data_IF_372864425340
#
_entry.id   IF_372864425340
#
_cell.length_a   1.000
_cell.length_b   1.000
_cell.length_c   1.000
_cell.angle_alpha   90.00
_cell.angle_beta   90.00
_cell.angle_gamma   90.00
#
_symmetry.space_group_name_H-M   'P 1'
#
loop_
_entity.id
_entity.type
_entity.pdbx_description
1 polymer ?
#
# COMPACT_ATOMS: atom_id res chain seq x y z
N UNK A 1 12.26 4.26 -32.17
CA UNK A 1 11.40 4.99 -31.37
C UNK A 1 12.00 5.52 -29.88
N UNK A 2 12.97 6.35 -29.86
CA UNK A 2 13.69 6.85 -28.92
C UNK A 2 13.06 6.78 -27.20
N UNK A 3 13.21 5.84 -26.27
CA UNK A 3 11.87 5.78 -25.41
C UNK A 3 12.84 7.43 -24.60
N UNK A 4 12.12 8.01 -24.62
CA UNK A 4 11.85 9.76 -23.59
C UNK A 4 11.75 9.04 -22.05
N UNK A 5 12.70 9.00 -21.37
CA UNK A 5 12.19 9.06 -20.14
C UNK A 5 13.24 10.20 -19.42
N UNK A 6 12.42 10.95 -18.70
CA UNK A 6 12.75 11.97 -17.87
C UNK A 6 14.16 11.82 -17.25
N UNK A 7 14.59 10.81 -16.41
CA UNK A 7 15.51 10.26 -15.98
C UNK A 7 15.34 8.64 -16.03
N UNK A 8 16.53 7.92 -15.62
CA UNK A 8 16.19 6.42 -15.61
C UNK A 8 17.20 6.10 -14.07
N UNK A 9 16.19 5.18 -13.60
CA UNK A 9 16.04 4.63 -12.50
C UNK A 9 17.49 4.20 -11.80
N UNK A 10 18.45 5.22 -11.30
CA UNK A 10 19.50 5.41 -10.88
C UNK A 10 19.31 4.24 -9.58
N UNK A 11 20.78 3.17 -9.67
CA UNK A 11 20.92 2.30 -7.90
C UNK A 11 21.36 2.86 -7.08
N UNK A 12 19.98 2.91 -6.09
CA UNK A 12 21.12 3.79 -5.12
C UNK A 12 21.07 2.95 -3.61
N UNK A 13 20.65 1.77 -3.84
CA UNK A 13 21.68 0.63 -3.00
C UNK A 13 20.15 0.49 -1.88
N UNK A 14 19.13 0.98 -2.20
CA UNK A 14 17.64 0.76 -1.55
C UNK A 14 16.73 1.15 -2.17
N UNK A 15 15.58 -0.32 -1.72
CA UNK A 15 14.96 -0.70 -2.10
C UNK A 15 13.70 -0.50 -1.15
N UNK A 16 12.25 -0.22 -1.28
CA UNK A 16 11.34 0.06 -0.34
C UNK A 16 10.41 -0.62 -0.67
N UNK A 17 9.54 -1.83 0.27
CA UNK A 17 8.26 -2.39 0.12
C UNK A 17 7.31 -1.36 0.76
N UNK A 18 5.70 -1.33 0.36
CA UNK A 18 5.07 -0.87 0.81
C UNK A 18 4.17 -1.75 1.19
N UNK A 19 3.40 -2.30 2.38
CA UNK A 19 2.15 -3.05 2.57
C UNK A 19 0.65 -1.64 2.71
N UNK A 20 0.17 -2.23 2.54
CA UNK A 20 -1.18 -1.53 2.82
C UNK A 20 -2.59 -2.90 2.56
N UNK A 21 -2.94 -2.76 3.93
CA UNK A 21 -3.99 -3.65 4.57
C UNK A 21 -5.09 -3.30 3.95
N UNK A 22 -6.54 -4.07 3.71
CA UNK A 22 -7.86 -3.39 3.51
C UNK A 22 -8.13 -3.08 5.36
N UNK A 23 -9.47 -1.82 4.77
CA UNK A 23 -9.61 -1.34 5.77
C UNK A 23 -10.61 -2.12 7.00
N UNK A 24 -10.11 -1.98 8.49
CA UNK A 24 -11.33 -2.81 9.68
C UNK A 24 -9.39 -4.14 9.62
N UNK A 25 -8.69 -4.15 9.13
CA UNK A 25 -7.55 -4.72 9.48
C UNK A 25 -6.93 -4.60 10.86
N UNK A 26 -6.38 -5.80 12.00
CA UNK A 26 -6.03 -5.48 13.33
C UNK A 26 -4.63 -4.76 13.12
N UNK A 27 -4.09 -4.33 13.80
CA UNK A 27 -2.42 -4.63 13.91
C UNK A 27 -1.55 -5.36 14.16
N UNK A 28 -1.85 -6.54 14.61
CA UNK A 28 -1.74 -8.01 14.57
C UNK A 28 -1.46 -8.45 13.43
N UNK A 29 -2.37 -8.09 12.57
CA UNK A 29 -2.15 -8.92 10.76
C UNK A 29 -1.53 -7.78 10.49
N UNK A 30 -1.55 -6.96 10.27
CA UNK A 30 -0.33 -6.39 9.48
C UNK A 30 1.22 -6.03 10.07
N UNK A 31 1.32 -6.46 11.10
CA UNK A 31 2.61 -6.62 11.54
C UNK A 31 2.97 -8.33 11.28
N UNK A 32 2.38 -9.25 10.74
CA UNK A 32 2.16 -10.81 10.96
C UNK A 32 2.51 -10.46 9.77
N UNK A 33 1.67 -9.94 9.33
CA UNK A 33 2.08 -9.80 7.51
C UNK A 33 3.11 -9.14 6.81
N UNK A 34 3.22 -8.06 7.08
CA UNK A 34 4.71 -7.42 7.25
C UNK A 34 5.89 -8.31 7.35
N UNK A 35 6.42 -9.08 8.49
CA UNK A 35 6.95 -9.81 9.42
C UNK A 35 7.56 -11.02 8.09
N UNK A 36 6.22 -11.66 7.82
CA UNK A 36 6.19 -12.49 6.52
C UNK A 36 7.08 -11.95 5.28
N UNK A 37 6.39 -10.79 4.80
CA UNK A 37 7.09 -10.24 3.46
C UNK A 37 8.51 -9.67 3.81
N UNK A 38 8.76 -9.45 4.75
CA UNK A 38 10.36 -9.27 5.69
C UNK A 38 11.11 -10.67 5.57
N UNK A 39 10.76 -12.01 6.16
CA UNK A 39 11.49 -12.72 6.05
C UNK A 39 11.21 -13.34 4.85
N UNK A 40 10.65 -13.53 3.52
CA UNK A 40 10.68 -13.33 2.49
C UNK A 40 11.59 -12.64 1.20
N UNK A 41 11.70 -10.93 1.82
CA UNK A 41 12.77 -10.26 1.12
C UNK A 41 14.38 -10.62 2.08
N UNK A 42 14.07 -11.11 3.25
CA UNK A 42 15.40 -11.28 3.85
C UNK A 42 16.14 -12.62 2.36
N UNK A 43 15.07 -13.62 2.96
CA UNK A 43 15.74 -14.67 1.91
C UNK A 43 15.80 -14.26 0.38
N UNK A 44 15.07 -14.02 -0.23
CA UNK A 44 15.26 -13.31 -1.91
C UNK A 44 16.54 -12.28 -2.23
N UNK A 45 16.83 -11.46 -0.98
CA UNK A 45 18.35 -10.36 -1.37
C UNK A 45 19.24 -10.88 0.05
N UNK A 46 20.06 -11.76 -0.17
CA UNK A 46 20.76 -12.31 0.59
C UNK A 46 22.16 -11.36 0.62
N UNK A 47 22.24 -10.53 -0.48
CA UNK A 47 23.42 -9.23 -0.32
C UNK A 47 22.84 -8.41 0.63
N UNK A 48 21.84 -7.83 0.99
CA UNK A 48 21.37 -7.02 2.03
C UNK A 48 22.25 -6.82 2.71
N UNK A 49 22.71 -5.47 2.97
CA UNK A 49 23.35 -4.99 4.08
C UNK A 49 22.70 -4.84 5.43
N UNK A 50 21.19 -4.16 5.18
CA UNK A 50 20.46 -4.53 6.32
C UNK A 50 19.19 -4.28 5.34
N UNK A 51 17.87 -5.01 7.02
CA UNK A 51 16.11 -4.38 6.84
C UNK A 51 15.82 -3.70 7.65
N UNK A 52 15.21 -3.07 7.55
CA UNK A 52 13.95 -2.13 8.18
C UNK A 52 12.95 -2.40 8.21
N UNK A 53 12.49 -2.63 9.48
CA UNK A 53 10.63 -3.23 9.42
C UNK A 53 10.04 -2.54 10.05
N UNK A 54 8.95 -1.84 9.32
CA UNK A 54 7.79 -0.73 10.48
C UNK A 54 6.47 -1.19 10.12
N UNK A 55 5.66 -1.66 11.33
CA UNK A 55 4.58 -1.40 11.04
C UNK A 55 3.86 -0.24 11.91
N UNK A 56 2.84 0.15 11.36
CA UNK A 56 1.38 0.74 12.14
C UNK A 56 0.03 -0.04 11.52
N UNK A 57 -0.96 1.10 12.44
CA UNK A 57 -2.61 0.27 12.46
C UNK A 57 -2.93 -0.09 10.68
N UNK A 58 -2.52 0.19 9.86
CA UNK A 58 -3.18 0.56 8.25
C UNK A 58 -1.99 0.31 7.54
N UNK A 59 -0.43 0.13 7.73
CA UNK A 59 0.47 -0.20 6.64
C UNK A 59 1.70 -0.58 7.36
N UNK A 60 2.45 -1.88 6.06
CA UNK A 60 3.99 -2.32 6.41
C UNK A 60 4.82 -1.29 6.08
N UNK A 61 6.11 -1.17 6.41
CA UNK A 61 7.05 -0.97 5.29
C UNK A 61 8.26 -0.99 5.72
N UNK A 62 8.83 -1.83 4.49
CA UNK A 62 10.32 -2.66 4.67
C UNK A 62 11.45 -2.06 3.87
N UNK A 63 12.19 -1.72 4.42
CA UNK A 63 13.49 -1.17 3.40
C UNK A 63 14.47 -1.67 3.32
N UNK A 64 14.83 -2.32 2.26
CA UNK A 64 15.97 -3.41 1.73
C UNK A 64 17.26 -2.17 1.62
N UNK A 65 18.39 -2.47 2.57
CA UNK A 65 19.72 -1.86 1.94
C UNK A 65 20.60 -2.69 1.29
N UNK A 66 21.04 -2.13 -0.02
CA UNK A 66 22.05 -2.92 -0.57
C UNK A 66 23.17 -2.14 -0.34
N UNK A 67 24.12 -2.94 -0.34
CA UNK A 67 25.48 -2.87 0.05
C UNK A 67 26.22 -1.84 -1.69
N UNK A 68 27.08 -1.40 -1.82
CA UNK A 68 27.54 -0.55 -3.09
C UNK A 68 27.37 -1.50 -4.41
N UNK A 69 27.03 -0.84 -5.38
CA UNK A 69 26.86 -2.09 -6.60
C UNK A 69 28.29 -2.21 -6.94
N UNK A 70 29.27 -2.23 -6.95
CA UNK A 70 30.42 -2.76 -6.71
C UNK A 70 31.00 -3.98 -5.88
N UNK A 71 30.23 -3.91 -4.62
CA UNK A 71 30.45 -5.26 -3.67
C UNK A 71 29.31 -5.98 -3.71
N UNK A 72 28.30 -6.21 -4.56
CA UNK A 72 27.74 -7.31 -5.18
C UNK A 72 27.18 -7.76 -6.68
N UNK A 73 26.40 -8.56 -6.94
CA UNK A 73 26.26 -8.94 -8.02
C UNK A 73 25.58 -8.68 -8.89
N UNK A 74 24.34 -8.46 -8.43
CA UNK A 74 23.17 -8.57 -8.75
C UNK A 74 22.62 -6.74 -8.66
N UNK A 75 21.89 -6.34 -9.53
CA UNK A 75 22.07 -4.68 -9.41
C UNK A 75 20.94 -4.83 -8.56
N UNK A 76 20.20 -3.34 -8.12
CA UNK A 76 19.03 -3.05 -7.28
C UNK A 76 18.05 -2.93 -8.12
N UNK A 77 18.11 -2.89 -9.41
CA UNK A 77 17.01 -3.79 -10.31
C UNK A 77 16.05 -4.95 -10.55
N UNK A 78 17.43 -5.77 -10.61
CA UNK A 78 17.25 -7.12 -10.41
C UNK A 78 16.61 -7.68 -9.42
N UNK A 79 17.30 -7.33 -8.48
CA UNK A 79 16.71 -8.10 -6.74
C UNK A 79 14.96 -7.25 -6.68
N UNK A 80 14.83 -5.41 -7.14
CA UNK A 80 13.41 -5.36 -6.95
C UNK A 80 12.77 -6.21 -8.06
N UNK A 81 13.07 -6.59 -8.86
CA UNK A 81 11.88 -7.13 -10.05
C UNK A 81 11.57 -8.92 -9.63
N UNK A 82 12.44 -9.21 -8.63
CA UNK A 82 12.84 -10.55 -8.18
C UNK A 82 11.59 -10.50 -6.61
N UNK A 83 12.01 -9.56 -6.03
CA UNK A 83 10.70 -8.97 -4.77
C UNK A 83 9.52 -8.92 -5.60
N UNK A 84 9.19 -8.13 -6.32
CA UNK A 84 8.21 -7.96 -6.81
C UNK A 84 6.99 -8.87 -7.50
N UNK A 85 7.89 -9.88 -8.09
CA UNK A 85 7.25 -11.18 -8.50
C UNK A 85 6.77 -12.07 -7.43
N UNK A 86 7.47 -12.11 -6.41
CA UNK A 86 7.23 -12.49 -4.90
C UNK A 86 5.94 -12.02 -3.71
N UNK A 87 6.08 -10.97 -4.25
CA UNK A 87 5.30 -10.21 -3.25
C UNK A 87 3.88 -10.12 -4.26
N UNK A 88 3.63 -10.03 -5.48
CA UNK A 88 2.60 -10.17 -5.69
C UNK A 88 1.88 -11.45 -6.02
N UNK A 89 2.04 -12.31 -5.52
CA UNK A 89 2.00 -13.47 -4.84
C UNK A 89 0.98 -13.70 -3.98
N UNK A 90 1.10 -12.68 -2.92
CA UNK A 90 0.24 -12.65 -1.72
C UNK A 90 -0.67 -11.58 -1.57
N UNK A 91 -1.94 -12.19 -1.60
CA UNK A 91 -3.26 -12.00 -1.77
C UNK A 91 -3.78 -11.21 -0.88
N UNK A 92 -3.40 -11.66 0.84
CA UNK A 92 -3.74 -11.08 2.08
C UNK A 92 -3.52 -9.72 2.16
N UNK A 93 -2.82 -9.00 1.88
CA UNK A 93 -2.70 -7.51 1.78
C UNK A 93 -2.42 -7.15 0.65
N UNK A 94 -2.27 -5.92 0.26
CA UNK A 94 -1.62 -5.12 -1.21
C UNK A 94 -0.26 -4.89 -0.47
N UNK A 95 0.88 -5.60 -1.20
CA UNK A 95 2.17 -5.21 -0.93
C UNK A 95 2.93 -4.82 -2.25
N UNK A 96 3.42 -3.78 -2.60
CA UNK A 96 4.22 -3.43 -3.44
C UNK A 96 5.78 -2.87 -3.54
N UNK A 97 6.51 -3.18 -4.27
CA UNK A 97 8.14 -2.72 -4.42
C UNK A 97 7.96 -1.73 -5.04
N UNK A 98 8.85 -0.23 -3.96
CA UNK A 98 8.84 0.74 -4.93
C UNK A 98 10.51 0.95 -4.92
N UNK A 99 10.98 1.80 -5.88
CA UNK A 99 12.68 2.05 -5.78
C UNK A 99 12.47 3.72 -5.55
N UNK A 100 13.45 4.23 -5.06
CA UNK A 100 13.50 5.63 -5.03
C UNK A 100 13.90 6.19 -6.58
N UNK A 101 12.71 6.85 -7.12
CA UNK A 101 13.14 8.20 -8.26
C UNK A 101 14.23 9.02 -8.37
N UNK A 102 14.74 9.49 -8.77
CA UNK A 102 16.25 10.22 -9.23
C UNK A 102 15.42 11.79 -9.07
N UNK A 103 14.00 11.75 -9.29
CA UNK A 103 13.49 12.59 -9.28
C UNK A 103 12.31 12.83 -8.47
N UNK A 104 12.18 13.55 -7.59
CA UNK A 104 10.88 13.69 -6.61
C UNK A 104 11.11 12.94 -5.35
N UNK A 105 10.90 14.07 -4.47
CA UNK A 105 11.67 13.84 -2.94
C UNK A 105 11.06 12.47 -2.55
N UNK A 106 10.74 12.74 -1.05
CA UNK A 106 10.71 11.39 -0.19
C UNK A 106 9.39 11.15 -0.45
N UNK A 107 8.19 11.91 -0.82
CA UNK A 107 6.61 11.74 -1.24
C UNK A 107 6.54 11.31 -2.73
N UNK A 108 7.37 10.68 -3.22
CA UNK A 108 7.41 9.69 -4.20
C UNK A 108 5.86 8.64 -4.49
N UNK A 109 5.08 8.59 -4.02
CA UNK A 109 4.10 7.70 -4.22
C UNK A 109 4.12 7.10 -5.55
N UNK A 110 3.07 6.70 -6.28
CA UNK A 110 2.75 6.02 -7.51
C UNK A 110 3.49 6.83 -8.60
N UNK A 111 3.97 6.29 -9.77
CA UNK A 111 4.26 7.42 -10.50
C UNK A 111 3.64 8.52 -11.69
N UNK A 112 2.11 7.67 -11.31
CA UNK A 112 0.88 8.52 -12.27
C UNK A 112 0.03 8.59 -11.01
N UNK A 113 -0.52 9.71 -10.70
CA UNK A 113 -1.33 10.59 -9.76
C UNK A 113 -2.76 10.93 -10.51
N UNK A 114 -3.79 10.45 -10.09
CA UNK A 114 -5.18 11.34 -10.82
C UNK A 114 -5.56 11.52 -9.76
N UNK A 115 -6.13 12.91 -9.77
CA UNK A 115 -7.14 12.88 -9.34
C UNK A 115 -8.72 13.25 -9.63
N UNK A 116 -9.38 12.92 -8.77
CA UNK A 116 -10.94 12.64 -9.22
C UNK A 116 -11.82 13.57 -8.76
N UNK A 117 -11.91 14.46 -8.96
CA UNK A 117 -13.40 15.31 -8.37
C UNK A 117 -14.86 15.13 -8.58
N UNK A 118 -15.68 15.08 -7.95
CA UNK A 118 -17.14 15.69 -8.20
C UNK A 118 -18.18 16.97 -6.81
N UNK A 119 -18.80 16.71 -7.01
CA UNK A 119 -19.44 17.11 -6.89
C UNK A 119 -20.39 17.31 -5.43
N UNK A 120 -20.50 15.84 -5.58
CA UNK A 120 -20.24 15.01 -4.24
C UNK A 120 -20.00 13.93 -4.47
N UNK A 121 -20.11 13.39 -2.59
CA UNK A 121 -19.15 12.58 -2.29
C UNK A 121 -20.39 10.44 -2.92
N UNK A 122 -21.20 11.16 -2.92
CA UNK A 122 -22.13 10.18 -3.26
C UNK A 122 -21.93 10.07 -4.91
N UNK A 123 -21.81 11.11 -5.65
CA UNK A 123 -21.38 10.36 -7.07
C UNK A 123 -19.94 9.77 -7.29
N UNK A 124 -18.96 10.27 -6.35
CA UNK A 124 -17.44 9.57 -5.78
C UNK A 124 -17.58 8.32 -6.22
N UNK A 125 -18.83 8.08 -5.21
CA UNK A 125 -19.16 6.54 -4.68
C UNK A 125 -19.25 5.54 -5.83
N UNK A 126 -20.45 6.27 -7.13
CA UNK A 126 -21.12 5.84 -7.82
C UNK A 126 -20.06 5.41 -9.24
N UNK A 127 -19.32 6.28 -9.21
CA UNK A 127 -18.33 6.37 -10.38
C UNK A 127 -17.17 5.40 -10.22
N UNK A 128 -16.16 5.58 -8.87
CA UNK A 128 -15.12 5.43 -8.61
C UNK A 128 -14.90 3.99 -8.98
N UNK A 129 -15.91 2.81 -8.17
CA UNK A 129 -15.75 1.17 -9.02
C UNK A 129 -15.62 0.99 -10.17
N UNK A 130 -16.55 1.58 -11.10
CA UNK A 130 -16.45 1.49 -12.54
C UNK A 130 -15.00 1.90 -13.28
N UNK A 131 -14.53 2.95 -12.56
CA UNK A 131 -13.37 3.80 -13.22
C UNK A 131 -11.58 2.71 -12.38
N UNK A 132 -12.34 2.41 -10.99
CA UNK A 132 -10.93 1.35 -11.01
C UNK A 132 -11.31 0.08 -11.21
N UNK A 133 -12.47 -0.79 -11.94
CA UNK A 133 -11.98 -1.48 -12.67
C UNK A 133 -11.49 -1.74 -13.86
N UNK A 134 -12.24 -0.53 -14.61
CA UNK A 134 -11.38 -0.19 -16.10
C UNK A 134 -10.08 -0.31 -16.30
N UNK A 135 -9.41 0.53 -15.21
CA UNK A 135 -7.81 0.83 -14.73
C UNK A 135 -7.13 -0.69 -14.89
N UNK A 136 -7.71 -1.38 -13.86
CA UNK A 136 -7.33 -2.80 -13.23
C UNK A 136 -7.39 -3.87 -14.85
N UNK A 137 -8.66 -3.49 -15.75
CA UNK A 137 -8.43 -4.45 -17.04
C UNK A 137 -7.38 -3.78 -17.84
N UNK A 138 -6.92 -2.79 -17.92
CA UNK A 138 -5.79 -1.75 -18.38
C UNK A 138 -4.53 -3.02 -18.38
N UNK A 139 -3.61 -3.22 -19.48
CA UNK A 139 -2.33 -3.60 -19.68
C UNK A 139 -0.91 -3.24 -19.45
N UNK A 140 -1.77 -1.43 -19.20
CA UNK A 140 -0.84 -0.63 -18.73
C UNK A 140 -0.41 -0.04 -17.77
N UNK A 141 -1.23 -0.39 -16.89
CA UNK A 141 -0.67 0.26 -15.02
C UNK A 141 -0.73 -1.59 -14.69
N UNK A 142 0.49 -1.35 -13.80
CA UNK A 142 0.64 -2.88 -13.20
C UNK A 142 -0.07 -2.80 -12.08
N UNK A 143 -0.55 -1.44 -11.14
CA UNK A 143 -0.69 -1.32 -10.06
C UNK A 143 -2.23 -0.02 -10.20
N UNK A 144 -2.73 0.10 -9.54
CA UNK A 144 -3.95 1.11 -9.15
C UNK A 144 -4.35 1.12 -7.53
N UNK A 145 -4.20 2.20 -7.00
CA UNK A 145 -5.41 2.20 -5.51
C UNK A 145 -5.81 3.83 -5.56
N UNK A 146 -6.18 3.84 -4.05
CA UNK A 146 -7.68 4.82 -4.36
C UNK A 146 -7.23 5.16 -3.01
N UNK A 147 -7.47 6.33 -2.72
CA UNK A 147 -7.05 6.97 -1.16
C UNK A 147 -8.34 7.07 -0.60
N UNK A 148 -9.66 7.05 -1.56
CA UNK A 148 -10.67 6.75 -0.50
C UNK A 148 -11.39 5.72 -0.93
N UNK A 149 -11.80 5.42 0.13
CA UNK A 149 -12.34 3.53 0.68
C UNK A 149 -14.08 4.06 1.15
N UNK A 150 -15.35 3.32 0.45
CA UNK A 150 -16.27 3.82 1.36
C UNK A 150 -16.34 2.00 1.67
N UNK A 151 -15.59 0.98 2.10
CA UNK A 151 -15.69 0.17 2.70
C UNK A 151 -15.43 -0.08 4.23
N UNK A 152 -15.74 1.16 4.83
CA UNK A 152 -14.96 1.15 6.39
C UNK A 152 -16.25 0.74 6.98
N UNK A 153 -16.19 -0.15 7.69
CA UNK A 153 -17.69 -0.78 8.77
C UNK A 153 -17.62 0.25 9.67
N UNK A 154 -18.83 0.64 9.39
CA UNK A 154 -19.42 1.74 10.89
C UNK A 154 -20.34 0.97 11.75
N UNK A 155 -20.42 0.98 12.89
CA UNK A 155 -21.18 0.48 13.87
C UNK A 155 -22.09 1.96 14.26
N UNK A 156 -23.34 1.89 14.05
CA UNK A 156 -24.38 2.61 13.93
C UNK A 156 -25.42 2.55 15.16
N UNK A 157 -25.20 3.13 15.92
CA UNK A 157 -25.97 2.45 17.18
C UNK A 157 -27.60 3.74 17.25
N UNK A 158 -28.91 3.18 17.07
CA UNK A 158 -29.51 3.70 17.14
C UNK A 158 -30.52 3.39 18.25
N UNK A 159 -30.66 4.32 19.27
CA UNK A 159 -31.37 4.27 20.81
C UNK A 159 -33.14 4.44 20.29
N UNK A 160 -32.97 3.15 20.96
CA UNK A 160 -34.75 3.06 20.73
C UNK A 160 -35.30 4.07 22.09
N UNK A 161 -35.63 5.45 22.33
CA UNK A 161 -36.09 6.35 23.33
C UNK A 161 -37.16 6.07 23.83
N UNK A 162 -37.84 5.59 23.51
CA UNK A 162 -39.60 5.11 24.13
C UNK A 162 -38.81 3.66 24.98
N UNK A 163 -38.33 2.88 24.51
CA UNK A 163 -37.45 1.73 25.05
C UNK A 163 -37.17 2.39 26.40
N UNK A 164 -36.23 2.83 26.01
CA UNK A 164 -35.04 3.56 26.95
C UNK A 164 -36.19 4.33 28.43
N UNK A 165 -36.85 4.96 27.73
CA UNK A 165 -37.70 5.72 29.09
C UNK A 165 -38.50 4.75 29.75
N UNK A 166 -38.94 3.77 29.16
CA UNK A 166 -40.00 2.89 30.25
C UNK A 166 -38.93 1.50 31.09
N UNK A 167 -37.32 1.96 30.10
CA UNK A 167 -36.37 1.03 31.41
C UNK A 167 -35.77 2.42 32.02
N UNK A 168 -36.54 3.23 32.00
CA UNK A 168 -36.14 4.36 33.54
C UNK A 168 -34.33 4.66 33.30
N UNK A 169 -33.93 4.34 32.10
CA UNK A 169 -32.80 4.71 31.55
C UNK A 169 -32.49 6.82 30.78
N UNK A 170 -31.87 7.03 31.28
CA UNK A 170 -31.70 8.31 30.50
C UNK A 170 -31.03 8.02 29.55
N UNK A 171 -31.46 8.86 28.07
CA UNK A 171 -30.69 9.04 27.09
C UNK A 171 -28.77 9.58 27.15
N UNK A 172 -29.40 10.54 28.20
CA UNK A 172 -27.81 11.18 28.85
C UNK A 172 -26.65 9.88 29.39
N UNK A 173 -27.03 8.99 29.97
CA UNK A 173 -26.42 8.41 30.60
C UNK A 173 -25.55 7.33 29.76
N UNK A 174 -26.12 7.26 28.20
CA UNK A 174 -25.87 6.20 27.13
C UNK A 174 -24.96 6.90 26.42
#
# INVERSE_FOLDING_TARGET
>A
TIRSELSPLEDRSSISINIRAQEGATFEFIRDFTDQVAAMADTLAPERQALTVRANNSNGYITVLLPDIKDRERSQMEIADVLSKNVRGKTEARAFVQQQSTFGGRRAGMPVQYVLQATSLEKLQEYLPAFMQKVSESPVFQMADVNLKFTKPEARIEINRDKASSLASSTRTI
#
